data_IF_363347068811
#
_entry.id   IF_363347068811
#
_cell.length_a   1.000
_cell.length_b   1.000
_cell.length_c   1.000
_cell.angle_alpha   90.00
_cell.angle_beta   90.00
_cell.angle_gamma   90.00
#
_symmetry.space_group_name_H-M   'P 1'
#
loop_
_entity.id
_entity.type
_entity.pdbx_description
1 polymer ?
#
# COMPACT_ATOMS: atom_id res chain seq x y z
N UNK A 1 32.60 4.94 12.78
CA UNK A 1 31.86 5.49 11.87
C UNK A 1 30.19 5.81 12.32
N UNK A 2 29.78 7.06 12.03
CA UNK A 2 28.49 7.77 12.29
C UNK A 2 27.40 7.00 11.19
N UNK A 3 26.00 6.08 11.39
CA UNK A 3 25.42 5.96 10.84
C UNK A 3 25.29 7.54 9.48
N UNK A 4 24.92 7.35 8.10
CA UNK A 4 24.88 8.10 7.54
C UNK A 4 23.69 8.71 7.74
N UNK A 5 22.98 9.64 8.15
CA UNK A 5 21.86 10.21 8.41
C UNK A 5 21.03 10.50 7.49
N UNK A 6 20.12 9.46 6.97
CA UNK A 6 19.32 9.26 5.95
C UNK A 6 18.63 10.24 5.80
N UNK A 7 18.92 10.63 4.19
CA UNK A 7 18.64 12.06 3.77
C UNK A 7 17.08 11.87 3.70
N UNK A 8 16.36 13.18 4.37
CA UNK A 8 15.07 13.60 4.75
C UNK A 8 13.91 12.99 3.36
N UNK A 9 13.15 12.18 3.73
CA UNK A 9 12.16 11.55 2.75
C UNK A 9 11.66 12.87 1.89
N UNK A 10 11.78 12.70 0.54
CA UNK A 10 10.80 13.64 -0.57
C UNK A 10 9.49 14.33 0.35
N UNK A 11 8.76 15.41 -0.08
CA UNK A 11 7.14 15.49 0.64
C UNK A 11 6.17 14.15 -0.30
N UNK A 12 6.71 13.93 -1.51
CA UNK A 12 6.12 13.18 -2.33
C UNK A 12 6.26 11.74 -1.51
N UNK A 13 7.43 11.26 -1.18
CA UNK A 13 7.60 9.94 -0.81
C UNK A 13 7.20 10.06 1.19
N UNK A 14 6.69 11.08 1.32
CA UNK A 14 6.46 11.48 2.77
C UNK A 14 4.65 10.99 2.56
N UNK A 15 4.05 11.67 1.80
CA UNK A 15 2.93 11.49 0.72
C UNK A 15 2.38 9.95 0.37
N UNK A 16 3.25 9.20 -0.07
CA UNK A 16 3.03 7.73 -0.23
C UNK A 16 3.24 6.85 0.66
N UNK A 17 3.90 7.29 2.13
CA UNK A 17 3.96 6.29 3.42
C UNK A 17 2.95 6.72 4.00
N UNK A 18 1.94 7.86 4.14
CA UNK A 18 0.90 8.09 4.99
C UNK A 18 0.05 7.76 3.98
N UNK A 19 -0.38 8.01 2.73
CA UNK A 19 -1.15 6.68 2.18
C UNK A 19 -1.00 5.32 2.28
N UNK A 20 -0.06 4.75 2.20
CA UNK A 20 0.43 3.17 2.17
C UNK A 20 -0.33 2.55 3.35
N UNK A 21 0.28 3.75 4.89
CA UNK A 21 -0.32 3.28 5.62
C UNK A 21 -1.59 2.81 6.17
N UNK A 22 -2.68 3.84 5.54
CA UNK A 22 -3.88 4.36 5.98
C UNK A 22 -4.36 2.84 4.86
N UNK A 23 -3.81 2.58 3.84
CA UNK A 23 -4.46 2.06 2.47
C UNK A 23 -4.28 0.40 2.97
N UNK A 24 -3.05 0.57 3.36
CA UNK A 24 -2.66 -1.58 3.78
C UNK A 24 -3.85 -1.76 5.31
N UNK A 25 -4.53 -0.91 5.89
CA UNK A 25 -4.83 -0.87 7.09
C UNK A 25 -6.00 -1.44 6.88
N UNK A 26 -6.47 -0.34 5.91
CA UNK A 26 -8.31 -0.86 5.16
C UNK A 26 -8.07 -2.13 4.11
N UNK A 27 -7.47 -2.42 3.59
CA UNK A 27 -6.84 -4.05 3.14
C UNK A 27 -7.35 -5.30 4.44
N UNK A 28 -6.51 -4.52 5.29
CA UNK A 28 -6.84 -5.67 6.33
C UNK A 28 -7.86 -6.12 7.20
N UNK A 29 -8.73 -4.33 7.50
CA UNK A 29 -9.87 -4.56 7.51
C UNK A 29 -10.90 -4.89 6.84
N UNK A 30 -10.62 -4.59 5.75
CA UNK A 30 -11.93 -5.41 4.66
C UNK A 30 -11.25 -7.53 4.67
N UNK A 31 -10.19 -7.71 4.74
CA UNK A 31 -9.45 -9.41 4.96
C UNK A 31 -10.42 -9.79 6.25
N UNK A 32 -10.48 -8.91 7.22
CA UNK A 32 -11.30 -9.52 8.77
C UNK A 32 -12.83 -8.88 8.43
N UNK A 33 -13.37 -8.47 7.42
CA UNK A 33 -14.50 -8.27 7.05
C UNK A 33 -15.10 -7.27 8.37
N UNK A 34 -14.74 -6.66 8.49
CA UNK A 34 -14.84 -5.33 9.51
C UNK A 34 -15.19 -4.10 8.34
N UNK A 35 -14.80 -4.08 7.38
CA UNK A 35 -15.09 -2.51 6.65
C UNK A 35 -15.64 -3.49 5.02
N UNK A 36 -16.52 -2.87 4.48
CA UNK A 36 -16.88 -3.36 3.31
C UNK A 36 -15.90 -2.79 1.96
N UNK A 37 -15.72 -3.64 1.08
CA UNK A 37 -14.95 -3.79 0.05
C UNK A 37 -15.11 -2.38 -0.71
N UNK A 38 -15.90 -1.82 -0.92
CA UNK A 38 -16.25 -0.30 -1.90
C UNK A 38 -15.22 0.64 -1.19
N UNK A 39 -14.68 0.57 0.01
CA UNK A 39 -14.17 1.89 0.66
C UNK A 39 -12.52 1.12 0.11
N UNK A 40 -12.03 0.50 -0.85
CA UNK A 40 -11.22 0.22 -1.33
C UNK A 40 -11.11 0.69 -3.02
N UNK A 41 -11.92 0.98 -3.49
CA UNK A 41 -11.98 1.45 -4.92
C UNK A 41 -11.14 2.44 -5.08
N UNK A 42 -10.67 3.42 -4.01
CA UNK A 42 -10.49 4.68 -4.53
C UNK A 42 -8.74 4.62 -4.29
N UNK A 43 -8.65 3.58 -3.55
CA UNK A 43 -7.14 3.59 -2.98
C UNK A 43 -6.20 2.34 -3.93
N UNK A 44 -7.11 1.36 -4.58
CA UNK A 44 -6.88 0.36 -5.38
C UNK A 44 -6.84 0.28 -6.92
N UNK A 45 -5.92 0.60 -7.56
CA UNK A 45 -6.21 -0.55 -9.03
C UNK A 45 -7.74 -1.29 -9.14
N UNK A 46 -7.94 -1.52 -9.76
CA UNK A 46 -9.75 -2.17 -10.75
C UNK A 46 -9.29 -3.47 -9.98
N UNK A 47 -8.46 -4.30 -11.11
CA UNK A 47 -8.06 -5.77 -10.98
C UNK A 47 -7.29 -5.95 -9.54
N UNK A 48 -6.85 -5.30 -8.58
CA UNK A 48 -6.05 -5.59 -7.34
C UNK A 48 -7.14 -5.69 -6.27
N UNK A 49 -8.36 -4.85 -6.42
CA UNK A 49 -9.69 -4.60 -5.50
C UNK A 49 -10.32 -6.05 -6.46
N UNK A 50 -9.99 -6.73 -6.85
CA UNK A 50 -10.84 -8.21 -7.29
C UNK A 50 -10.12 -9.16 -6.70
N UNK A 51 -8.47 -8.80 -7.09
CA UNK A 51 -7.40 -10.02 -6.14
C UNK A 51 -7.85 -9.32 -4.71
N UNK A 52 -8.27 -8.93 -3.87
CA UNK A 52 -7.85 -8.60 -2.65
C UNK A 52 -9.62 -9.72 -2.02
N UNK A 53 -10.47 -9.24 -3.27
CA UNK A 53 -11.61 -10.05 -2.97
C UNK A 53 -11.38 -11.41 -3.07
N UNK A 54 -10.80 -11.87 -3.59
CA UNK A 54 -10.51 -13.52 -3.91
C UNK A 54 -9.58 -13.56 -2.86
N UNK A 55 -8.95 -12.85 -2.31
CA UNK A 55 -7.92 -13.63 -0.86
C UNK A 55 -8.85 -13.41 0.52
N UNK A 56 -10.08 -12.09 0.38
CA UNK A 56 -10.52 -12.37 1.46
C UNK A 56 -11.68 -13.87 1.59
N UNK A 57 -12.30 -14.60 0.26
CA UNK A 57 -12.81 -15.80 0.35
C UNK A 57 -11.64 -17.10 0.80
N UNK A 58 -11.09 -17.04 0.68
CA UNK A 58 -9.65 -17.58 0.37
C UNK A 58 -9.20 -18.22 2.28
N UNK A 59 -8.79 -16.90 2.26
CA UNK A 59 -8.32 -17.31 3.85
C UNK A 59 -9.50 -17.70 5.28
N UNK A 60 -8.66 -18.74 5.48
CA UNK A 60 -9.43 -19.24 6.23
C UNK A 60 -8.71 -18.77 7.63
N UNK A 61 -10.15 -18.55 8.44
CA UNK A 61 -9.86 -17.55 9.98
C UNK A 61 -10.78 -16.01 9.48
N UNK A 62 -11.47 -15.93 8.78
CA UNK A 62 -12.66 -14.81 9.00
C UNK A 62 -13.79 -15.54 9.59
N UNK A 63 -13.59 -16.99 10.33
CA UNK A 63 -14.66 -17.30 11.47
C UNK A 63 -14.26 -16.63 12.81
N UNK A 64 -14.86 -15.23 13.16
CA UNK A 64 -14.89 -14.37 14.10
C UNK A 64 -14.39 -15.33 15.41
N UNK A 65 -13.26 -15.57 15.88
CA UNK A 65 -13.43 -15.86 17.30
C UNK A 65 -11.44 -16.73 17.34
N UNK A 66 -11.18 -17.07 16.71
CA UNK A 66 -9.67 -17.56 16.62
C UNK A 66 -8.35 -17.45 16.07
N UNK A 67 -8.59 -16.15 15.31
CA UNK A 67 -7.02 -15.28 14.61
C UNK A 67 -6.85 -14.19 15.09
N UNK A 68 -8.08 -13.31 16.30
CA UNK A 68 -7.55 -11.97 16.22
C UNK A 68 -7.95 -10.93 15.69
N UNK A 69 -7.71 -9.59 15.64
CA UNK A 69 -7.57 -8.60 14.80
C UNK A 69 -6.48 -7.85 14.01
N UNK A 70 -6.39 -8.39 12.77
CA UNK A 70 -5.00 -7.76 11.81
C UNK A 70 -4.61 -6.63 12.76
N UNK A 71 -3.29 -6.39 12.83
CA UNK A 71 -2.86 -4.98 13.24
C UNK A 71 -1.34 -5.00 12.35
N UNK A 72 -1.90 -3.86 11.40
CA UNK A 72 -0.31 -3.45 10.85
C UNK A 72 0.67 -2.98 12.15
N UNK A 73 2.06 -3.13 11.66
CA UNK A 73 3.38 -3.18 13.30
C UNK A 73 4.18 -2.15 12.46
N UNK A 74 5.15 -3.03 11.79
CA UNK A 74 6.08 -2.11 11.33
C UNK A 74 5.73 -2.12 9.25
N UNK A 75 6.08 -0.89 8.86
CA UNK A 75 6.14 -0.59 7.67
C UNK A 75 7.50 0.30 7.29
N UNK A 76 8.66 -0.17 6.17
CA UNK A 76 9.14 0.85 5.29
C UNK A 76 8.84 0.72 4.17
N UNK A 77 9.37 2.16 3.43
CA UNK A 77 9.29 2.69 2.40
C UNK A 77 10.39 2.98 1.41
N UNK A 78 10.50 2.23 0.73
CA UNK A 78 11.44 2.69 -0.61
C UNK A 78 11.26 3.84 -1.81
N UNK A 79 11.45 4.74 -2.50
CA UNK A 79 11.36 5.17 -3.84
C UNK A 79 11.59 4.02 -4.84
N UNK A 80 10.91 3.25 -5.55
CA UNK A 80 10.54 2.44 -6.63
C UNK A 80 11.63 2.93 -7.63
N UNK A 81 13.05 2.95 -7.41
CA UNK A 81 14.26 2.88 -8.26
C UNK A 81 14.03 2.52 -9.77
N UNK A 82 13.35 2.98 -10.67
CA UNK A 82 13.41 1.97 -11.67
C UNK A 82 14.85 2.33 -12.31
N UNK A 83 16.28 1.97 -12.19
CA UNK A 83 17.74 2.34 -12.61
C UNK A 83 17.42 1.99 -14.13
N UNK A 84 16.70 1.77 -14.88
CA UNK A 84 16.65 0.95 -16.26
C UNK A 84 15.64 2.06 -17.12
N UNK A 85 16.40 2.40 -18.13
CA UNK A 85 15.71 3.30 -19.09
C UNK A 85 13.89 3.01 -19.43
N UNK A 86 13.76 4.27 -19.63
CA UNK A 86 12.40 4.33 -20.10
C UNK A 86 11.26 4.34 -19.32
N UNK A 87 10.82 4.21 -18.18
CA UNK A 87 9.59 4.70 -17.46
C UNK A 87 9.55 6.17 -17.31
N UNK A 88 8.80 6.75 -17.64
CA UNK A 88 8.35 8.20 -17.67
C UNK A 88 7.99 8.71 -16.10
N UNK A 89 7.66 7.43 -15.19
CA UNK A 89 7.95 7.76 -13.86
C UNK A 89 8.94 7.96 -13.31
N UNK A 90 9.31 9.07 -12.63
CA UNK A 90 10.30 9.62 -12.41
C UNK A 90 10.33 8.76 -10.59
N UNK A 91 11.73 8.92 -10.11
CA UNK A 91 11.90 7.64 -8.87
C UNK A 91 11.10 8.72 -7.63
N UNK A 92 10.10 9.98 -8.14
CA UNK A 92 9.23 10.23 -7.02
C UNK A 92 8.01 9.90 -7.14
N UNK A 93 7.44 9.44 -8.09
CA UNK A 93 6.00 8.73 -8.54
C UNK A 93 5.82 7.27 -8.24
N UNK A 94 6.53 6.56 -7.75
CA UNK A 94 6.64 5.20 -7.33
C UNK A 94 7.26 4.81 -6.51
N UNK A 95 6.42 4.07 -5.14
CA UNK A 95 7.25 3.31 -4.40
C UNK A 95 6.96 2.41 -3.94
N UNK A 96 7.83 1.21 -3.01
CA UNK A 96 7.59 -0.01 -3.05
C UNK A 96 7.72 -0.01 -1.47
N UNK A 97 6.90 -0.63 -0.53
CA UNK A 97 6.58 -0.63 0.70
C UNK A 97 6.38 -2.39 1.43
N UNK A 98 7.19 -2.41 2.23
CA UNK A 98 7.49 -4.08 2.86
C UNK A 98 7.07 -3.59 4.66
N UNK A 99 6.54 -4.46 4.84
CA UNK A 99 5.96 -4.25 6.23
C UNK A 99 5.51 -5.95 7.00
N UNK A 100 5.37 -5.57 8.23
CA UNK A 100 4.26 -7.14 8.79
C UNK A 100 3.30 -6.45 9.38
N UNK A 101 2.29 -7.56 9.76
CA UNK A 101 1.15 -7.18 10.65
C UNK A 101 0.81 -8.29 11.26
N UNK A 102 0.36 -8.34 12.59
CA UNK A 102 0.08 -9.28 13.40
C UNK A 102 -1.55 -9.91 13.45
N UNK A 103 -1.73 -11.01 13.50
CA UNK A 103 -2.96 -11.51 13.05
C UNK A 103 -2.95 -12.82 14.28
N UNK A 104 -3.47 -12.48 15.57
CA UNK A 104 -3.51 -13.09 16.55
C UNK A 104 -2.03 -13.40 17.42
N UNK A 105 -1.24 -14.52 17.46
CA UNK A 105 -0.20 -14.37 17.56
C UNK A 105 0.99 -14.85 16.36
N UNK A 106 0.37 -14.85 15.50
CA UNK A 106 1.27 -14.75 14.48
C UNK A 106 2.15 -13.50 13.21
N UNK A 107 2.95 -13.33 13.42
CA UNK A 107 3.31 -12.77 12.53
C UNK A 107 3.20 -12.67 10.85
N UNK A 108 2.98 -12.12 10.20
CA UNK A 108 2.78 -11.94 8.23
C UNK A 108 3.40 -10.94 7.81
N UNK A 109 4.06 -11.35 6.72
CA UNK A 109 4.69 -10.02 5.89
C UNK A 109 3.35 -9.66 5.00
N UNK A 110 3.68 -8.77 4.82
CA UNK A 110 3.32 -7.29 3.63
C UNK A 110 3.88 -6.86 2.81
N UNK A 111 3.28 -6.58 1.25
CA UNK A 111 4.45 -5.72 0.50
C UNK A 111 3.49 -5.43 -0.57
N UNK A 112 3.50 -4.01 -0.98
CA UNK A 112 2.73 -3.39 -1.60
C UNK A 112 3.84 -2.41 -2.76
N UNK A 113 3.38 -1.97 -3.79
CA UNK A 113 3.43 -1.18 -4.82
C UNK A 113 2.46 0.11 -4.82
N UNK A 114 2.95 1.24 -4.80
CA UNK A 114 2.27 2.56 -4.91
C UNK A 114 2.56 3.29 -5.83
N UNK A 115 2.08 4.10 -6.84
CA UNK A 115 2.11 4.91 -7.88
C UNK A 115 0.94 6.16 -7.75
N UNK A 116 2.07 7.08 -8.37
CA UNK A 116 0.71 8.42 -8.24
C UNK A 116 0.24 8.83 -9.69
N UNK A 117 -0.63 8.64 -9.78
CA UNK A 117 -1.62 8.81 -10.70
C UNK A 117 -2.06 9.90 -11.16
N UNK A 118 -1.35 10.79 -12.37
CA UNK A 118 -2.36 11.96 -12.53
C UNK A 118 -3.68 12.25 -13.16
N UNK A 119 -4.21 13.26 -12.97
CA UNK A 119 -5.47 13.60 -12.79
C UNK A 119 -5.44 13.24 -14.54
N UNK A 120 -7.10 12.49 -14.84
CA UNK A 120 -7.31 12.73 -15.58
C UNK A 120 -7.75 14.31 -16.50
N UNK A 121 -7.06 14.99 -17.07
CA UNK A 121 -8.21 16.23 -17.52
C UNK A 121 -7.95 17.24 -16.42
N UNK A 122 -6.65 17.74 -16.63
CA UNK A 122 -6.95 19.39 -15.71
C UNK A 122 -5.93 20.23 -16.19
N UNK A 123 -5.80 20.65 -17.80
CA UNK A 123 -5.23 21.96 -18.39
C UNK A 123 -5.02 22.93 -17.40
N UNK A 124 -4.55 22.84 -16.34
CA UNK A 124 -3.67 23.99 -15.12
C UNK A 124 -2.77 23.69 -13.95
N UNK A 125 -1.58 24.16 -14.26
CA UNK A 125 -1.01 24.66 -13.16
C UNK A 125 -0.25 23.80 -11.72
N UNK A 126 -1.49 22.97 -11.42
CA UNK A 126 -1.33 22.00 -10.40
C UNK A 126 -1.55 20.81 -10.03
N UNK A 127 -1.18 20.00 -10.81
CA UNK A 127 -1.66 18.74 -11.15
C UNK A 127 -0.52 17.79 -10.02
N UNK A 128 -1.13 18.09 -8.34
CA UNK A 128 -1.06 16.77 -7.35
C UNK A 128 -1.70 15.53 -8.16
N UNK A 129 -1.18 14.49 -8.42
CA UNK A 129 -1.62 13.05 -8.73
C UNK A 129 -1.68 12.92 -7.27
N UNK A 130 -3.20 11.69 -7.56
CA UNK A 130 -3.20 10.71 -6.06
C UNK A 130 -2.52 9.37 -6.19
N UNK A 131 -2.46 8.94 -5.22
CA UNK A 131 -1.64 7.81 -4.62
C UNK A 131 -2.60 6.57 -5.13
N UNK A 132 -1.85 5.96 -5.69
CA UNK A 132 -2.89 4.10 -5.53
C UNK A 132 -2.05 3.40 -5.57
N UNK A 133 -2.46 2.46 -4.71
CA UNK A 133 -1.82 1.08 -4.98
C UNK A 133 -1.96 0.20 -5.99
N UNK A 134 -1.00 -0.35 -6.64
CA UNK A 134 -0.86 -1.08 -7.67
C UNK A 134 -0.66 -2.72 -7.76
N UNK A 135 -0.48 -2.92 -6.74
CA UNK A 135 0.87 -4.27 -6.18
C UNK A 135 0.43 -4.49 -4.90
N UNK A 136 0.03 -5.85 -4.18
CA UNK A 136 0.25 -6.42 -3.47
C UNK A 136 0.53 -7.61 -2.77
N UNK A 137 1.07 -7.82 -2.10
CA UNK A 137 1.10 -9.68 -1.39
C UNK A 137 1.17 -9.32 -0.12
N UNK A 138 0.53 -10.22 0.45
CA UNK A 138 0.50 -11.18 1.76
C UNK A 138 0.83 -12.35 1.75
N UNK A 139 1.63 -12.56 3.05
CA UNK A 139 2.25 -13.09 2.94
C UNK A 139 1.71 -14.52 4.23
#
# INVERSE_FOLDING_TARGET
>A
MPPAAAAPLSPAMRQAAAFSDAALRRVLEVLDRRRPVSQLRPLLTSGLVDSVLSLSRVVPGATAGQEGTAVLRRMRLQPATCDGWGRPDGPENAAEVFGTYSRGDRVHAIACRVERVAPTGSGSGSASGRWLMVALHIG
#
